data_IF_985287665318
#
_entry.id   IF_985287665318
#
_cell.length_a   1.000
_cell.length_b   1.000
_cell.length_c   1.000
_cell.angle_alpha   90.00
_cell.angle_beta   90.00
_cell.angle_gamma   90.00
#
_symmetry.space_group_name_H-M   'P 1'
#
loop_
_entity.id
_entity.type
_entity.pdbx_description
1 polymer ?
#
# COMPACT_ATOMS: atom_id res chain seq x y z
N UNK A 1 18.72 39.13 -51.98
CA UNK A 1 18.10 37.59 -51.77
C UNK A 1 18.40 37.29 -50.65
N UNK A 2 17.72 37.47 -49.61
CA UNK A 2 17.83 37.38 -48.33
C UNK A 2 16.55 35.95 -47.75
N UNK A 3 17.80 35.08 -47.53
CA UNK A 3 17.33 34.13 -46.76
C UNK A 3 16.25 34.14 -45.13
N UNK A 4 15.79 33.84 -45.47
CA UNK A 4 15.32 33.71 -43.84
C UNK A 4 14.93 32.15 -43.28
N UNK A 5 16.20 32.33 -42.11
CA UNK A 5 15.94 30.97 -41.08
C UNK A 5 15.12 31.15 -40.33
N UNK A 6 14.33 29.92 -40.69
CA UNK A 6 13.47 29.10 -39.91
C UNK A 6 14.10 28.80 -38.70
N UNK A 7 13.46 29.81 -37.38
CA UNK A 7 13.53 29.21 -35.98
C UNK A 7 13.04 27.70 -35.58
N UNK A 8 13.18 26.11 -35.27
CA UNK A 8 12.92 25.71 -34.68
C UNK A 8 12.61 26.37 -33.36
N UNK A 9 11.18 25.75 -33.38
CA UNK A 9 10.46 25.95 -31.70
C UNK A 9 10.18 24.99 -31.44
N UNK A 10 11.26 24.78 -30.29
CA UNK A 10 11.46 24.00 -28.90
C UNK A 10 10.14 23.19 -28.40
N UNK A 11 10.29 22.06 -27.66
CA UNK A 11 8.89 21.45 -26.78
C UNK A 11 8.38 22.54 -26.13
N UNK A 12 7.25 23.55 -26.25
CA UNK A 12 7.57 23.85 -24.56
C UNK A 12 6.56 23.01 -24.26
N UNK A 13 7.48 23.25 -22.81
CA UNK A 13 6.97 22.51 -21.30
C UNK A 13 5.87 23.00 -20.97
N UNK A 14 4.60 22.23 -20.99
CA UNK A 14 3.87 22.36 -20.56
C UNK A 14 3.58 23.19 -18.88
N UNK A 15 2.68 23.53 -18.41
CA UNK A 15 2.57 24.27 -17.69
C UNK A 15 1.81 22.98 -16.49
N UNK A 16 2.53 22.72 -15.45
CA UNK A 16 1.99 21.82 -14.75
C UNK A 16 1.19 22.55 -13.62
N UNK A 17 0.18 21.65 -13.67
CA UNK A 17 -0.82 21.85 -12.64
C UNK A 17 -0.46 21.45 -11.48
N UNK A 18 -1.06 21.78 -10.60
CA UNK A 18 -0.46 21.93 -9.13
C UNK A 18 -0.92 20.34 -9.16
N UNK A 19 -0.04 19.17 -8.38
CA UNK A 19 0.22 17.91 -8.19
C UNK A 19 -1.06 17.24 -7.16
N UNK A 20 -1.73 18.47 -6.03
CA UNK A 20 -1.93 18.75 -5.07
C UNK A 20 -3.51 17.77 -4.86
N UNK A 21 -4.23 17.33 -6.10
CA UNK A 21 -5.37 16.62 -6.43
C UNK A 21 -5.18 14.92 -6.66
N UNK A 22 -3.94 14.77 -7.13
CA UNK A 22 -3.09 13.51 -7.73
C UNK A 22 -2.54 13.14 -6.02
N UNK A 23 -1.93 13.71 -5.34
CA UNK A 23 -1.66 12.97 -4.36
C UNK A 23 -2.27 13.16 -3.19
N UNK A 24 -3.36 13.92 -2.99
CA UNK A 24 -4.91 13.75 -2.34
C UNK A 24 -5.68 12.34 -2.75
N UNK A 25 -5.69 12.03 -4.13
CA UNK A 25 -5.68 10.59 -4.29
C UNK A 25 -4.82 9.38 -4.17
N UNK A 26 -3.58 9.55 -4.38
CA UNK A 26 -2.83 8.65 -3.69
C UNK A 26 -2.53 8.78 -1.83
N UNK A 27 -2.59 9.53 -1.20
CA UNK A 27 -3.14 9.08 0.01
C UNK A 27 -4.66 8.37 0.17
N UNK A 28 -5.21 8.15 -0.15
CA UNK A 28 -6.01 6.87 -0.21
C UNK A 28 -5.43 5.41 -0.20
N UNK A 29 -4.56 5.23 -1.25
CA UNK A 29 -3.82 4.21 -1.59
C UNK A 29 -2.67 3.70 -0.48
N UNK A 30 -2.80 2.50 -0.07
CA UNK A 30 -2.02 2.26 0.73
C UNK A 30 -1.29 0.73 0.64
N UNK A 31 -0.29 0.62 1.29
CA UNK A 31 0.27 -0.77 1.60
C UNK A 31 -0.29 -1.39 1.76
N UNK A 32 -0.56 -3.02 1.19
CA UNK A 32 -1.72 -4.01 1.86
C UNK A 32 -1.08 -4.27 3.37
N UNK A 33 -0.16 -4.57 3.57
CA UNK A 33 0.73 -5.42 4.71
C UNK A 33 0.97 -4.14 6.07
N UNK A 34 1.16 -2.95 5.42
CA UNK A 34 1.23 -2.30 6.85
C UNK A 34 -0.16 -1.26 7.30
N UNK A 35 -1.06 -1.22 6.08
CA UNK A 35 -2.19 -0.47 5.84
C UNK A 35 -2.12 1.37 6.06
N UNK A 36 -0.99 1.40 5.65
CA UNK A 36 -0.78 2.86 5.60
C UNK A 36 -0.86 3.55 4.10
N UNK A 37 -1.24 4.16 3.91
CA UNK A 37 -0.91 5.63 3.00
C UNK A 37 0.75 5.78 2.27
N UNK A 38 0.55 5.08 0.71
CA UNK A 38 1.86 4.80 0.38
C UNK A 38 2.36 6.56 0.17
N UNK A 39 1.86 7.57 0.46
CA UNK A 39 2.24 8.69 0.54
C UNK A 39 3.19 9.35 2.12
N UNK A 40 2.11 8.81 2.79
CA UNK A 40 3.14 9.19 4.44
C UNK A 40 4.21 7.27 4.68
N UNK A 41 4.23 6.76 3.87
CA UNK A 41 5.28 5.97 3.83
C UNK A 41 7.05 6.28 2.85
N UNK A 42 6.02 7.06 1.90
CA UNK A 42 7.44 7.79 1.05
C UNK A 42 7.84 7.12 0.12
N UNK A 43 6.74 6.26 -0.41
CA UNK A 43 7.12 5.34 -1.72
C UNK A 43 6.30 5.87 -2.89
N UNK A 44 5.64 7.64 -3.16
CA UNK A 44 5.84 8.26 -3.77
C UNK A 44 7.04 9.28 -4.46
N UNK A 45 8.18 9.22 -5.00
CA UNK A 45 8.79 9.56 -5.71
C UNK A 45 8.89 10.70 -6.17
N UNK A 46 7.83 10.71 -7.43
CA UNK A 46 7.51 11.79 -8.01
C UNK A 46 6.00 11.83 -8.45
N UNK A 47 5.18 12.58 -8.54
CA UNK A 47 3.90 13.09 -8.98
C UNK A 47 3.85 14.30 -9.61
N UNK A 48 3.24 14.46 -11.35
CA UNK A 48 2.94 15.74 -12.01
C UNK A 48 1.90 15.25 -12.56
N UNK A 49 1.23 16.45 -13.08
CA UNK A 49 -0.57 16.04 -13.62
C UNK A 49 0.05 17.51 -14.63
N UNK A 50 0.20 17.60 -15.91
CA UNK A 50 -0.12 18.48 -17.02
C UNK A 50 -1.38 19.11 -17.21
N UNK A 51 -1.33 20.50 -17.93
CA UNK A 51 -2.47 21.24 -18.23
C UNK A 51 -3.42 20.63 -18.98
N UNK A 52 -2.99 19.61 -19.67
CA UNK A 52 -3.80 18.72 -20.80
C UNK A 52 -4.84 17.28 -19.56
N UNK A 53 -4.09 17.57 -18.67
CA UNK A 53 -4.90 16.64 -17.41
C UNK A 53 -4.26 15.03 -17.65
N UNK A 54 -2.84 15.30 -17.99
CA UNK A 54 -2.05 13.67 -18.14
C UNK A 54 -0.66 13.85 -16.98
N UNK A 55 -1.32 12.57 -15.91
CA UNK A 55 -0.60 12.08 -14.93
C UNK A 55 -0.10 11.28 -14.83
N UNK A 56 1.74 11.43 -14.43
CA UNK A 56 2.39 10.88 -14.28
C UNK A 56 2.82 10.55 -12.74
N UNK A 57 2.68 9.24 -12.22
CA UNK A 57 3.23 9.04 -10.81
C UNK A 57 4.38 8.03 -10.84
N UNK A 58 5.44 8.05 -10.25
CA UNK A 58 6.34 7.26 -9.56
C UNK A 58 6.62 6.55 -8.43
N UNK A 59 6.69 5.46 -8.19
CA UNK A 59 7.09 4.35 -6.85
C UNK A 59 7.75 4.03 -6.61
N UNK A 60 8.64 3.87 -5.59
CA UNK A 60 9.82 3.57 -5.25
C UNK A 60 9.48 2.86 -3.67
N UNK A 61 10.13 1.54 -3.70
CA UNK A 61 10.13 0.19 -2.36
C UNK A 61 11.29 0.47 -1.50
N UNK A 62 10.91 -0.02 -0.40
CA UNK A 62 12.17 0.31 0.40
C UNK A 62 12.86 -0.80 0.20
N UNK A 63 13.31 -1.88 -0.58
CA UNK A 63 13.98 -2.69 -1.40
C UNK A 63 13.51 -3.04 -2.86
N UNK A 64 15.22 -3.47 -3.62
CA UNK A 64 14.36 -4.22 -4.68
C UNK A 64 13.61 -5.26 -4.81
N UNK A 65 13.63 -6.20 -4.15
CA UNK A 65 12.49 -7.44 -3.44
C UNK A 65 11.71 -7.25 -2.73
N UNK A 66 11.39 -6.37 -3.03
CA UNK A 66 9.14 -6.38 -1.75
C UNK A 66 8.82 -7.09 -2.75
N UNK A 67 7.91 -7.99 -2.20
CA UNK A 67 7.14 -9.13 -2.35
C UNK A 67 6.09 -8.83 -3.82
N UNK A 68 6.14 -9.17 -5.01
CA UNK A 68 5.77 -8.51 -6.44
C UNK A 68 4.04 -9.02 -6.23
N UNK A 69 3.46 -9.19 -5.63
CA UNK A 69 2.06 -9.15 -5.18
C UNK A 69 2.07 -7.85 -4.25
N UNK A 70 2.58 -7.54 -3.58
CA UNK A 70 2.21 -5.89 -2.90
C UNK A 70 2.85 -4.85 -3.99
N UNK A 71 3.59 -5.35 -4.29
CA UNK A 71 4.01 -3.87 -5.51
C UNK A 71 2.94 -4.07 -6.52
N UNK A 72 2.69 -5.01 -7.25
CA UNK A 72 1.56 -4.72 -8.15
C UNK A 72 0.47 -4.17 -7.43
N UNK A 73 -0.13 -4.55 -6.30
CA UNK A 73 -1.67 -3.73 -5.62
C UNK A 73 -1.31 -2.71 -5.46
N UNK A 74 -0.25 -2.38 -4.86
CA UNK A 74 -0.07 -0.66 -4.69
C UNK A 74 -0.08 0.36 -6.52
N UNK A 75 0.62 -0.65 -7.11
CA UNK A 75 0.91 0.17 -8.50
C UNK A 75 -0.25 0.36 -9.46
N UNK A 76 -1.26 -0.31 -9.00
CA UNK A 76 -2.53 -0.81 -9.55
C UNK A 76 -3.38 -0.04 -9.17
N UNK A 77 -3.36 -0.15 -7.39
CA UNK A 77 -4.55 0.71 -6.74
C UNK A 77 -3.89 2.37 -7.11
N UNK A 78 -2.89 2.55 -7.44
CA UNK A 78 -2.07 3.85 -7.69
C UNK A 78 -2.85 4.45 -9.21
N UNK A 79 -2.92 3.42 -9.94
CA UNK A 79 -3.63 4.07 -11.42
C UNK A 79 -5.23 4.13 -10.81
N UNK A 80 -6.00 3.15 -10.31
CA UNK A 80 -7.13 3.24 -10.03
C UNK A 80 -7.73 4.81 -9.57
N UNK A 81 -6.61 4.90 -8.45
CA UNK A 81 -7.01 6.18 -7.88
C UNK A 81 -6.66 7.77 -8.77
N UNK A 82 -5.77 7.22 -9.60
CA UNK A 82 -5.17 8.58 -10.32
C UNK A 82 -6.50 8.85 -11.97
N UNK A 83 -6.66 7.73 -12.06
CA UNK A 83 -7.23 7.96 -13.49
C UNK A 83 -8.61 8.45 -13.15
N UNK A 84 -9.14 7.89 -11.57
CA UNK A 84 -10.00 8.04 -11.40
C UNK A 84 -10.87 9.77 -10.58
N UNK A 85 -9.18 10.10 -10.56
CA UNK A 85 -9.53 11.85 -10.10
C UNK A 85 -9.91 12.58 -11.42
N UNK A 86 -10.90 13.75 -10.81
CA UNK A 86 -10.99 14.80 -11.65
C UNK A 86 -10.10 15.83 -12.44
N UNK A 87 -10.32 15.66 -13.71
CA UNK A 87 -9.30 16.62 -13.79
C UNK A 87 -7.91 15.69 -14.84
N UNK A 88 -7.97 14.56 -14.46
CA UNK A 88 -6.90 13.44 -14.92
C UNK A 88 -7.81 12.48 -16.28
N UNK A 89 -6.96 13.10 -17.41
CA UNK A 89 -7.87 12.43 -18.56
C UNK A 89 -6.94 11.05 -18.71
N UNK A 90 -5.50 10.90 -18.66
CA UNK A 90 -4.45 9.78 -18.83
C UNK A 90 -3.98 9.54 -17.58
N UNK A 91 -3.59 8.67 -17.12
CA UNK A 91 -2.61 8.16 -15.62
C UNK A 91 -1.81 7.02 -16.40
N UNK A 92 -0.20 7.72 -15.89
CA UNK A 92 0.73 6.36 -15.81
C UNK A 92 1.41 6.19 -14.59
N UNK A 93 1.89 5.29 -14.30
CA UNK A 93 2.15 4.70 -12.84
C UNK A 93 3.15 3.86 -12.74
N UNK A 94 4.61 4.32 -12.45
CA UNK A 94 5.76 3.55 -12.35
C UNK A 94 6.20 3.09 -11.14
N UNK A 95 6.62 1.71 -11.10
CA UNK A 95 7.29 1.44 -10.01
C UNK A 95 8.85 1.15 -10.72
N UNK A 96 9.83 2.25 -9.53
CA UNK A 96 10.70 2.33 -10.01
C UNK A 96 11.71 1.08 -8.99
N UNK A 97 12.95 0.90 -9.58
CA UNK A 97 14.09 0.32 -8.79
C UNK A 97 13.31 -1.34 -8.00
N UNK A 98 12.74 -1.90 -8.67
CA UNK A 98 12.30 -3.72 -8.44
C UNK A 98 12.24 -4.29 -9.38
N UNK A 99 12.85 -5.53 -9.03
CA UNK A 99 13.31 -6.66 -9.84
C UNK A 99 12.26 -7.13 -10.92
N UNK A 100 11.17 -6.70 -10.40
CA UNK A 100 9.57 -7.38 -11.21
C UNK A 100 9.02 -5.96 -11.86
N UNK A 101 9.52 -4.91 -12.30
CA UNK A 101 8.82 -3.51 -12.40
C UNK A 101 8.11 -3.96 -13.57
N UNK A 102 9.02 -4.12 -14.76
CA UNK A 102 8.79 -4.29 -16.28
C UNK A 102 7.70 -5.09 -16.42
N UNK A 103 7.32 -6.04 -15.59
CA UNK A 103 6.13 -7.09 -15.13
C UNK A 103 4.69 -6.56 -14.37
N UNK A 104 5.07 -5.98 -13.29
CA UNK A 104 4.39 -4.82 -12.73
C UNK A 104 3.41 -3.49 -13.94
N UNK A 105 4.66 -2.79 -14.56
CA UNK A 105 4.16 -1.84 -15.00
C UNK A 105 3.39 -1.89 -16.43
N UNK A 106 4.16 -3.51 -17.25
CA UNK A 106 3.29 -3.52 -18.04
C UNK A 106 2.12 -4.00 -18.26
N UNK A 107 2.08 -4.90 -16.80
CA UNK A 107 0.38 -5.81 -16.37
C UNK A 107 -0.97 -4.38 -16.01
N UNK A 108 -0.07 -3.30 -14.97
CA UNK A 108 -1.38 -2.83 -14.74
C UNK A 108 -1.18 -1.48 -16.05
N UNK A 109 -0.47 -1.26 -16.96
CA UNK A 109 -0.64 -0.55 -18.48
C UNK A 109 -1.56 -0.91 -19.06
N UNK A 110 -1.50 -2.18 -19.13
CA UNK A 110 -2.48 -3.16 -20.25
C UNK A 110 -4.35 -3.87 -19.10
N UNK A 111 -4.35 -3.35 -18.17
CA UNK A 111 -5.48 -3.89 -17.22
C UNK A 111 -4.79 -5.41 -17.44
N UNK A 112 -4.21 -6.57 -17.44
CA UNK A 112 -3.82 -7.61 -17.93
C UNK A 112 -4.60 -8.47 -16.53
N UNK A 113 -3.79 -7.75 -15.08
CA UNK A 113 -4.33 -8.49 -13.83
C UNK A 113 -2.80 -9.18 -13.73
N UNK A 114 -3.20 -9.73 -12.53
CA UNK A 114 -1.53 -10.34 -12.06
C UNK A 114 -1.26 -11.34 -12.54
N UNK A 115 -2.14 -12.49 -13.07
CA UNK A 115 -2.05 -13.55 -13.35
C UNK A 115 -1.40 -13.63 -14.39
N UNK A 116 -1.84 -12.62 -15.17
CA UNK A 116 -1.34 -12.83 -16.82
C UNK A 116 -0.12 -11.60 -16.61
N UNK A 117 0.10 -10.92 -15.87
CA UNK A 117 1.26 -10.00 -15.30
C UNK A 117 2.73 -11.40 -15.37
N UNK A 118 2.18 -12.52 -14.53
CA UNK A 118 3.34 -13.31 -14.33
C UNK A 118 3.30 -14.66 -14.79
N UNK A 119 3.31 -14.55 -16.11
CA UNK A 119 3.10 -15.63 -17.22
C UNK A 119 3.82 -16.65 -16.51
N UNK A 120 2.84 -17.75 -16.05
CA UNK A 120 3.37 -19.36 -15.49
C UNK A 120 3.93 -18.95 -14.17
N UNK A 121 4.10 -18.13 -13.09
CA UNK A 121 4.80 -17.62 -11.89
C UNK A 121 3.29 -18.05 -11.11
N UNK A 122 2.22 -16.96 -11.72
CA UNK A 122 1.28 -16.71 -10.35
C UNK A 122 -0.05 -17.54 -10.72
N UNK A 123 -0.10 -18.29 -10.23
CA UNK A 123 -2.09 -18.93 -10.54
C UNK A 123 -2.80 -18.54 -9.70
N UNK A 124 -2.99 -17.29 -9.11
CA UNK A 124 -4.31 -16.88 -8.70
C UNK A 124 -4.10 -15.61 -8.41
N UNK A 125 -5.42 -14.56 -8.72
CA UNK A 125 -5.58 -12.79 -8.69
C UNK A 125 -5.62 -12.57 -7.20
N UNK A 126 -5.24 -11.47 -6.79
CA UNK A 126 -4.97 -11.31 -5.33
C UNK A 126 -6.17 -10.88 -4.83
N UNK A 127 -7.63 -11.07 -4.83
CA UNK A 127 -8.61 -10.61 -4.19
C UNK A 127 -8.59 -11.16 -2.90
N UNK A 128 -8.37 -12.62 -2.84
CA UNK A 128 -8.17 -13.44 -1.38
C UNK A 128 -6.77 -12.76 -0.41
N UNK A 129 -5.90 -12.29 -1.24
CA UNK A 129 -4.87 -11.88 -0.53
C UNK A 129 -5.18 -10.24 0.08
N UNK A 130 -5.84 -9.61 -0.70
CA UNK A 130 -6.17 -8.37 -0.44
C UNK A 130 -7.45 -8.13 0.73
N UNK A 131 -8.31 -9.58 0.83
CA UNK A 131 -9.10 -9.49 2.07
C UNK A 131 -8.14 -10.03 3.26
N UNK A 132 -7.27 -10.78 3.03
CA UNK A 132 -6.33 -11.48 4.18
C UNK A 132 -5.62 -10.22 5.01
N UNK A 133 -5.18 -8.98 4.23
CA UNK A 133 -4.65 -7.85 4.70
C UNK A 133 -5.76 -7.08 5.36
N UNK A 134 -6.99 -6.88 4.80
CA UNK A 134 -7.97 -6.05 5.41
C UNK A 134 -8.66 -6.91 6.35
N UNK A 135 -8.28 -8.26 6.79
CA UNK A 135 -8.71 -8.91 8.26
C UNK A 135 -7.96 -8.43 9.26
N UNK A 136 -6.29 -8.36 8.96
CA UNK A 136 -5.67 -7.92 9.40
C UNK A 136 -5.41 -6.59 10.02
N UNK A 137 -5.83 -5.54 9.14
CA UNK A 137 -6.53 -4.50 9.14
C UNK A 137 -7.25 -4.29 10.11
N UNK A 138 -8.28 -4.78 10.02
CA UNK A 138 -9.60 -4.98 11.50
C UNK A 138 -9.24 -5.15 12.92
N UNK A 139 -8.39 -6.35 12.49
CA UNK A 139 -7.53 -6.14 14.17
C UNK A 139 -6.57 -5.78 14.55
N UNK A 140 -5.79 -4.79 13.86
CA UNK A 140 -4.63 -4.01 14.50
C UNK A 140 -5.67 -2.95 14.99
N UNK A 141 -6.80 -2.31 13.62
CA UNK A 141 -7.75 -1.36 13.86
C UNK A 141 -8.92 -1.52 15.21
N UNK A 142 -9.05 -2.51 16.13
CA UNK A 142 -9.73 -3.68 16.85
C UNK A 142 -8.73 -2.81 18.22
N UNK A 143 -7.37 -3.01 18.08
CA UNK A 143 -6.30 -2.34 19.39
C UNK A 143 -6.78 -0.60 19.40
N UNK A 144 -6.24 -0.29 18.33
CA UNK A 144 -6.12 1.02 17.89
C UNK A 144 -7.35 1.70 18.73
N UNK A 145 -8.73 1.40 18.32
CA UNK A 145 -10.06 1.92 19.27
C UNK A 145 -10.02 1.41 20.35
N UNK A 146 -10.26 0.21 20.81
CA UNK A 146 -10.09 -0.34 22.28
C UNK A 146 -9.08 0.33 23.20
N UNK A 147 -7.76 0.18 22.90
CA UNK A 147 -6.94 0.70 23.69
C UNK A 147 -6.91 2.33 24.38
N UNK A 148 -7.18 3.02 24.01
CA UNK A 148 -7.75 4.13 24.57
C UNK A 148 -8.84 4.05 25.73
N UNK A 149 -10.05 3.52 25.28
CA UNK A 149 -10.88 3.16 26.18
C UNK A 149 -10.67 1.92 27.50
N UNK A 150 -9.35 1.33 27.16
CA UNK A 150 -9.15 0.03 28.08
C UNK A 150 -8.32 1.54 29.39
N UNK A 151 -7.46 2.27 28.45
CA UNK A 151 -7.09 3.18 29.31
C UNK A 151 -7.61 3.97 30.15
N UNK A 152 -8.86 4.35 29.65
CA UNK A 152 -9.81 5.41 30.32
C UNK A 152 -10.66 4.26 31.61
N UNK A 153 -10.20 3.24 31.39
CA UNK A 153 -10.93 2.43 32.77
C UNK A 153 -11.89 1.08 32.09
N UNK A 154 -12.66 1.16 31.40
CA UNK A 154 -13.51 0.29 30.34
C UNK A 154 -12.69 -1.20 30.78
N UNK A 155 -13.71 -2.21 31.25
CA UNK A 155 -13.29 -3.58 31.46
C UNK A 155 -13.24 -4.19 30.54
N UNK A 156 -13.02 -5.71 29.92
CA UNK A 156 -13.33 -6.45 28.72
C UNK A 156 -14.65 -6.84 28.71
N UNK A 157 -15.39 -6.59 29.85
CA UNK A 157 -16.93 -6.89 29.79
C UNK A 157 -17.76 -6.17 29.31
N UNK A 158 -17.44 -4.73 29.41
CA UNK A 158 -18.42 -3.33 28.94
C UNK A 158 -18.07 -3.47 27.70
N UNK A 159 -16.48 -3.65 27.10
CA UNK A 159 -16.26 -3.39 25.66
C UNK A 159 -16.85 -4.83 24.70
N UNK A 160 -17.13 -5.99 25.37
CA UNK A 160 -18.33 -6.93 24.62
C UNK A 160 -19.51 -6.32 24.17
N UNK A 161 -20.35 -5.18 25.24
CA UNK A 161 -21.34 -4.92 24.95
C UNK A 161 -21.50 -3.42 24.30
N UNK A 162 -20.28 -3.62 24.01
CA UNK A 162 -19.99 -1.61 23.19
C UNK A 162 -20.88 -1.76 21.49
N UNK A 163 -20.77 -1.03 21.11
CA UNK A 163 -21.38 -0.99 19.76
C UNK A 163 -19.88 0.16 18.96
N UNK A 164 -19.80 0.71 18.17
CA UNK A 164 -19.46 1.26 17.42
C UNK A 164 -19.48 3.06 17.38
N UNK A 165 -20.94 2.94 18.02
CA UNK A 165 -21.55 4.14 18.00
C UNK A 165 -21.22 4.78 19.39
N UNK A 166 -20.94 3.53 20.36
CA UNK A 166 -20.64 3.81 22.13
C UNK A 166 -19.02 4.59 21.84
N UNK A 167 -18.48 4.51 20.85
CA UNK A 167 -16.93 5.03 20.79
C UNK A 167 -16.72 6.39 20.07
N UNK A 168 -16.02 7.80 21.34
CA UNK A 168 -15.68 8.90 20.69
C UNK A 168 -15.13 9.20 19.60
N UNK A 169 -15.45 9.61 18.38
CA UNK A 169 -15.26 10.32 17.31
C UNK A 169 -13.77 10.00 17.00
N UNK A 170 -12.77 9.35 16.06
CA UNK A 170 -11.33 9.60 16.18
C UNK A 170 -11.03 8.98 14.90
N UNK A 171 -9.62 9.10 14.08
CA UNK A 171 -9.58 8.94 13.02
C UNK A 171 -9.30 7.21 13.07
N UNK A 172 -8.86 6.60 14.18
CA UNK A 172 -8.96 5.22 14.23
C UNK A 172 -10.23 4.51 14.06
N UNK A 173 -10.99 5.07 14.79
CA UNK A 173 -12.48 4.60 14.72
C UNK A 173 -12.90 4.72 12.88
N UNK A 174 -12.88 5.85 12.67
CA UNK A 174 -12.94 5.76 10.98
C UNK A 174 -12.57 5.18 9.71
N UNK A 175 -11.15 4.99 10.21
CA UNK A 175 -10.04 3.69 9.67
C UNK A 175 -11.05 2.51 9.88
N UNK A 176 -11.42 2.20 11.23
CA UNK A 176 -11.88 0.42 11.13
C UNK A 176 -13.04 0.34 10.76
N UNK A 177 -13.79 1.45 10.65
CA UNK A 177 -15.40 1.56 9.87
C UNK A 177 -15.17 1.37 8.29
N UNK A 178 -14.50 2.02 7.53
CA UNK A 178 -13.48 1.58 6.48
C UNK A 178 -13.51 0.17 6.22
N UNK A 179 -12.25 -0.20 6.78
CA UNK A 179 -11.74 -1.65 6.71
C UNK A 179 -13.09 -2.62 6.71
N UNK A 180 -14.17 -2.83 7.78
CA UNK A 180 -14.95 -3.58 7.84
C UNK A 180 -15.95 -3.30 6.67
N UNK A 181 -16.06 -2.07 6.41
CA UNK A 181 -16.74 -1.65 4.87
C UNK A 181 -16.80 -2.41 3.65
N UNK A 182 -15.20 -2.55 3.24
CA UNK A 182 -14.44 -2.97 2.55
C UNK A 182 -14.35 -4.41 2.14
N UNK A 183 -14.62 -5.03 3.58
CA UNK A 183 -14.66 -6.52 3.84
C UNK A 183 -16.22 -6.66 3.89
N UNK A 184 -16.93 -5.61 3.27
CA UNK A 184 -18.65 -6.46 3.80
C UNK A 184 -19.18 -6.30 5.14
N UNK A 185 -18.37 -6.25 6.02
CA UNK A 185 -18.87 -5.86 7.36
C UNK A 185 -19.55 -4.31 7.51
N UNK A 186 -20.34 -4.92 8.87
CA UNK A 186 -21.24 -3.49 8.79
C UNK A 186 -20.23 -2.59 9.36
N UNK A 187 -20.58 -1.47 9.27
CA UNK A 187 -19.75 -0.29 9.82
C UNK A 187 -20.66 0.84 10.69
N UNK A 188 -22.12 0.65 10.73
CA UNK A 188 -23.32 1.08 11.29
C UNK A 188 -22.82 1.52 12.54
N UNK A 189 -23.51 2.59 13.22
CA UNK A 189 -23.06 2.59 15.00
C UNK A 189 -23.48 1.76 15.47
N UNK A 190 -24.93 0.76 15.49
CA UNK A 190 -25.26 -0.42 16.48
C UNK A 190 -24.66 -1.79 15.97
N UNK A 191 -23.46 -1.83 14.91
CA UNK A 191 -22.19 -2.76 14.85
C UNK A 191 -21.19 -2.82 15.89
N UNK A 192 -21.62 -4.73 16.57
CA UNK A 192 -20.56 -4.61 17.88
C UNK A 192 -19.14 -4.17 17.47
N UNK A 193 -18.96 -3.35 18.89
CA UNK A 193 -17.52 -2.86 18.55
C UNK A 193 -16.46 -3.87 18.46
N UNK A 194 -16.24 -4.89 18.88
CA UNK A 194 -15.82 -6.33 18.64
C UNK A 194 -15.98 -7.35 17.59
N UNK A 195 -15.49 -7.24 16.58
CA UNK A 195 -15.89 -8.00 15.99
C UNK A 195 -14.60 -9.58 15.06
N UNK A 196 -15.32 -10.89 15.10
CA UNK A 196 -13.96 -11.79 14.84
C UNK A 196 -14.02 -11.38 13.07
N UNK A 197 -12.57 -11.01 12.52
CA UNK A 197 -12.43 -10.24 10.60
C UNK A 197 -12.36 -11.49 9.89
N UNK A 198 -13.00 -12.48 10.43
CA UNK A 198 -13.18 -13.53 9.19
C UNK A 198 -14.35 -13.91 9.17
N UNK A 199 -15.59 -13.55 10.03
CA UNK A 199 -16.97 -13.76 9.89
C UNK A 199 -17.32 -12.73 9.69
N UNK A 200 -16.79 -11.41 10.66
CA UNK A 200 -17.87 -10.75 11.02
C UNK A 200 -18.82 -10.40 12.00
N UNK A 201 -18.97 -11.61 12.85
CA UNK A 201 -19.32 -11.77 14.31
C UNK A 201 -19.18 -10.97 15.48
N UNK A 202 -19.83 -10.83 16.28
CA UNK A 202 -19.44 -10.31 17.65
C UNK A 202 -18.31 -11.42 18.17
N UNK A 203 -17.22 -10.96 18.77
CA UNK A 203 -16.85 -11.87 19.73
C UNK A 203 -17.57 -12.16 21.28
N UNK A 204 -17.53 -13.10 21.60
CA UNK A 204 -18.09 -13.41 22.51
C UNK A 204 -17.58 -13.20 23.87
N UNK A 205 -17.80 -12.55 25.41
CA UNK A 205 -17.26 -12.40 26.14
C UNK A 205 -15.89 -13.55 26.83
N UNK A 206 -16.14 -14.93 26.75
CA UNK A 206 -15.05 -15.41 26.94
C UNK A 206 -13.98 -15.30 26.41
N UNK A 207 -14.03 -15.33 24.64
CA UNK A 207 -13.13 -15.05 23.46
C UNK A 207 -12.39 -13.42 23.35
N UNK A 208 -12.84 -12.57 24.19
CA UNK A 208 -12.58 -10.99 24.01
C UNK A 208 -11.25 -11.13 24.76
N UNK A 209 -10.82 -11.60 25.50
CA UNK A 209 -9.19 -11.43 26.30
C UNK A 209 -8.40 -12.08 25.08
N UNK A 210 -8.54 -13.11 24.79
CA UNK A 210 -7.72 -13.43 23.86
C UNK A 210 -7.31 -13.13 22.55
N UNK A 211 -9.03 -12.49 21.98
CA UNK A 211 -8.82 -11.24 20.76
C UNK A 211 -8.21 -10.10 21.30
N UNK A 212 -8.75 -9.47 22.23
CA UNK A 212 -7.88 -8.22 22.45
C UNK A 212 -6.13 -8.59 22.26
N UNK A 213 -5.87 -9.42 22.89
CA UNK A 213 -4.13 -9.94 22.44
C UNK A 213 -4.09 -9.94 21.04
N UNK A 214 -4.51 -10.77 20.94
CA UNK A 214 -4.23 -10.84 18.89
C UNK A 214 -4.38 -9.64 18.41
N UNK A 215 -5.28 -8.86 18.60
CA UNK A 215 -5.60 -7.23 17.99
C UNK A 215 -4.17 -6.33 18.46
N UNK A 216 -3.85 -6.64 19.44
CA UNK A 216 -2.43 -5.72 20.17
C UNK A 216 -1.33 -6.15 19.55
N UNK A 217 -0.88 -7.44 19.97
CA UNK A 217 0.30 -7.92 18.73
C UNK A 217 -0.24 -7.86 17.30
N UNK A 218 -0.57 -8.19 16.69
CA UNK A 218 -1.34 -7.48 15.03
C UNK A 218 -0.85 -6.29 14.53
N UNK A 219 -1.33 -5.34 15.66
CA UNK A 219 -0.82 -3.70 15.77
C UNK A 219 0.40 -3.73 15.65
N UNK A 220 1.48 -3.96 16.72
CA UNK A 220 2.31 -4.21 16.98
C UNK A 220 3.43 -4.78 15.94
N UNK A 221 3.27 -5.62 15.35
CA UNK A 221 3.70 -5.96 14.52
C UNK A 221 3.85 -5.17 13.14
N UNK A 222 2.12 -4.68 12.66
CA UNK A 222 2.53 -4.01 11.76
C UNK A 222 2.95 -2.40 11.62
N UNK A 223 3.23 -2.20 13.17
CA UNK A 223 3.59 -0.81 13.11
C UNK A 223 5.20 -0.76 12.70
N UNK A 224 5.52 -2.29 13.89
CA UNK A 224 7.39 -2.12 13.79
C UNK A 224 7.69 -2.59 12.02
N UNK A 225 6.53 -3.05 11.17
CA UNK A 225 6.91 -3.47 9.85
C UNK A 225 6.79 -2.00 9.13
N UNK A 226 6.24 -1.07 9.64
CA UNK A 226 5.91 0.16 8.65
C UNK A 226 7.30 1.02 9.24
N UNK A 227 7.61 1.13 10.27
CA UNK A 227 9.06 2.10 10.69
C UNK A 227 10.18 1.22 10.15
N UNK A 228 10.36 -0.07 9.84
CA UNK A 228 11.32 -0.78 9.43
C UNK A 228 11.43 -0.69 7.69
N UNK A 229 10.38 -0.21 7.30
CA UNK A 229 10.22 0.05 5.43
C UNK A 229 10.82 1.18 5.24
N UNK A 230 10.14 2.53 6.29
CA UNK A 230 10.83 3.69 5.98
C UNK A 230 11.98 3.99 6.33
N UNK A 231 12.35 3.71 7.57
CA UNK A 231 13.74 3.22 7.77
C UNK A 231 14.66 3.33 6.29
N UNK A 232 14.55 1.50 5.73
CA UNK A 232 15.23 0.89 4.61
C UNK A 232 14.88 2.10 3.55
N UNK A 233 13.63 2.24 2.96
CA UNK A 233 13.43 3.65 2.13
C UNK A 233 14.58 4.54 1.97
N UNK A 234 14.91 5.57 3.58
CA UNK A 234 15.50 6.43 3.71
C UNK A 234 17.24 6.04 3.51
N UNK A 235 17.44 5.26 3.87
CA UNK A 235 18.76 4.81 4.02
C UNK A 235 19.27 4.27 2.08
N UNK A 236 18.00 3.72 1.44
CA UNK A 236 17.83 3.03 0.11
C UNK A 236 18.75 4.68 -0.94
N UNK A 237 17.52 5.43 -0.60
CA UNK A 237 17.47 7.18 -1.39
C UNK A 237 18.12 7.93 -0.88
N UNK A 238 18.85 8.16 0.49
CA UNK A 238 19.49 9.48 1.06
C UNK A 238 21.03 9.06 0.34
N UNK A 239 21.18 7.86 -0.07
CA UNK A 239 22.75 7.83 -0.61
C UNK A 239 22.86 8.37 -2.08
N UNK A 240 21.96 8.20 -2.95
CA UNK A 240 21.62 8.56 -4.31
C UNK A 240 21.85 9.71 -4.40
N UNK A 241 21.55 11.16 -3.29
CA UNK A 241 21.62 12.30 -3.24
C UNK A 241 23.67 12.90 -3.06
N UNK A 242 24.24 11.82 -2.80
CA UNK A 242 25.84 12.40 -2.24
C UNK A 242 27.07 11.59 -3.34
N UNK A 243 26.71 11.32 -4.18
CA UNK A 243 27.87 10.36 -5.32
C UNK A 243 27.91 10.78 -7.03
N UNK A 244 28.43 12.19 -6.90
CA UNK A 244 29.16 12.16 -8.25
C UNK A 244 30.04 12.78 -8.17
N UNK A 245 30.73 12.14 -7.73
CA UNK A 245 32.74 12.05 -7.91
C UNK A 245 33.44 10.93 -6.95
N UNK A 246 33.97 10.23 -8.67
CA UNK A 246 35.45 9.34 -7.55
C UNK A 246 34.33 7.65 -8.27
N UNK A 247 35.47 8.04 -9.58
CA UNK A 247 36.40 6.42 -10.27
C UNK A 247 35.71 5.15 -10.47
N UNK A 248 35.02 5.07 -11.21
CA UNK A 248 35.23 3.56 -11.78
C UNK A 248 36.35 2.71 -11.17
N UNK A 249 35.87 2.07 -10.53
CA UNK A 249 37.07 0.45 -9.96
C UNK A 249 36.18 -0.44 -10.69
N UNK A 250 36.44 -1.64 -11.77
CA UNK A 250 36.26 -2.79 -11.73
C UNK A 250 36.23 -3.90 -11.04
N UNK A 251 35.02 -4.31 -10.16
CA UNK A 251 35.88 -5.73 -9.90
C UNK A 251 34.35 -6.83 -10.29
N UNK A 252 34.52 -7.69 -10.86
CA UNK A 252 34.40 -9.12 -10.45
C UNK A 252 32.61 -9.62 -10.40
N UNK A 253 32.09 -9.58 -12.01
CA UNK A 253 31.38 -10.18 -11.87
C UNK A 253 31.94 -12.35 -12.09
N UNK A 254 31.12 -12.65 -11.05
CA UNK A 254 31.57 -14.39 -10.77
C UNK A 254 30.28 -15.01 -9.61
N UNK A 255 29.73 -15.43 -9.74
CA UNK A 255 29.22 -16.88 -8.80
C UNK A 255 28.83 -16.36 -8.02
N UNK A 256 27.31 -16.61 -8.26
CA UNK A 256 26.43 -17.34 -7.45
C UNK A 256 25.47 -18.04 -7.73
N UNK A 257 25.59 -19.67 -7.64
CA UNK A 257 25.21 -20.67 -8.71
C UNK A 257 23.16 -21.11 -8.28
N UNK A 258 22.52 -20.64 -9.13
CA UNK A 258 21.46 -21.28 -8.67
C UNK A 258 21.61 -22.66 -8.26
N UNK A 259 20.86 -22.71 -6.81
CA UNK A 259 20.22 -24.12 -6.82
C UNK A 259 20.36 -24.17 -5.31
N UNK A 260 18.95 -24.53 -4.66
CA UNK A 260 18.27 -25.15 -3.70
C UNK A 260 17.15 -23.68 -2.98
N UNK A 261 16.09 -23.39 -3.64
CA UNK A 261 15.01 -23.64 -2.58
C UNK A 261 13.78 -24.76 -3.58
N UNK A 262 14.24 -26.51 -2.47
CA UNK A 262 13.39 -27.26 -2.92
C UNK A 262 11.69 -26.91 -2.44
N UNK A 263 10.98 -27.02 -3.21
CA UNK A 263 9.45 -27.50 -3.93
C UNK A 263 9.22 -29.00 -2.56
N UNK A 264 8.99 -28.17 -1.12
CA UNK A 264 8.14 -29.36 -0.29
C UNK A 264 8.07 -29.12 0.84
N UNK A 265 6.83 -28.73 0.87
CA UNK A 265 5.94 -28.60 2.19
C UNK A 265 4.27 -28.29 2.06
N UNK A 266 3.53 -28.57 1.55
CA UNK A 266 2.00 -28.57 1.34
C UNK A 266 1.86 -29.69 0.58
N UNK A 267 1.50 -31.28 1.23
CA UNK A 267 0.86 -32.24 1.06
C UNK A 267 -0.22 -31.95 2.45
N UNK A 268 -1.22 -32.06 2.29
CA UNK A 268 -2.35 -32.08 2.92
C UNK A 268 -2.24 -33.31 3.80
N UNK A 269 -2.75 -34.21 4.90
CA UNK A 269 -3.77 -34.66 5.54
C UNK A 269 -4.77 -33.96 6.52
#
# INVERSE_FOLDING_TARGET
MSMLTRGGAGPTRGSTGPPGVVLSALAGVRDPELDEPITSLGFVSACTLSADGDAEVRLRLPTYFCAPNFAYLMVADAYDAVIATSGVRTAVVVLEDHFASDAINGGVATGAGFVSSFDGEAVSELHQLRADFLRKAVMAGTDQVCRPLLKAGHGAAELHTMTLGDVPPSPALDRLRRRRAELGFSAADEAPLVIDPQTGAAVGSDGLPLHLRRAKTTRVSIEANAGICRGMLQHRYSATGQGESGSADQHGADQYGADQYGADQYRED
#
